data_IF_694608902183
#
_entry.id   IF_694608902183
#
_cell.length_a   1.000
_cell.length_b   1.000
_cell.length_c   1.000
_cell.angle_alpha   90.00
_cell.angle_beta   90.00
_cell.angle_gamma   90.00
#
_symmetry.space_group_name_H-M   'P 1'
#
loop_
_entity.id
_entity.type
_entity.pdbx_description
1 polymer ?
#
# COMPACT_ATOMS: atom_id res chain seq x y z
N UNK A 1 -0.25 14.51 -0.03
CA UNK A 1 1.33 13.88 -0.57
C UNK A 1 2.31 13.59 0.89
N UNK A 2 3.44 13.30 0.71
CA UNK A 2 4.52 13.16 1.17
C UNK A 2 5.51 14.42 1.89
N UNK A 3 5.50 15.15 2.55
CA UNK A 3 6.59 16.21 2.89
C UNK A 3 8.09 16.37 2.52
N UNK A 4 8.66 16.99 1.37
CA UNK A 4 10.00 17.15 1.08
C UNK A 4 11.03 16.35 2.43
N UNK A 5 10.74 17.21 3.49
CA UNK A 5 11.84 16.63 4.52
C UNK A 5 11.47 15.09 4.84
N UNK A 6 10.30 14.69 4.87
CA UNK A 6 9.83 13.56 5.13
C UNK A 6 10.66 12.18 4.46
N UNK A 7 10.52 12.43 2.54
CA UNK A 7 11.01 11.57 2.14
C UNK A 7 12.49 11.61 2.17
N UNK A 8 13.57 11.90 2.97
CA UNK A 8 14.65 11.34 2.95
C UNK A 8 14.87 10.96 4.62
N UNK A 9 13.93 11.11 5.50
CA UNK A 9 13.77 10.42 6.65
C UNK A 9 13.04 9.43 6.77
N UNK A 10 12.27 9.06 5.56
CA UNK A 10 11.38 8.00 6.17
C UNK A 10 11.13 6.90 4.54
N UNK A 11 11.23 7.42 3.34
CA UNK A 11 11.03 7.35 2.02
C UNK A 11 12.17 6.66 1.75
N UNK A 12 13.29 7.27 2.07
CA UNK A 12 14.70 6.77 1.30
C UNK A 12 16.20 6.48 2.66
N UNK A 13 15.28 6.41 4.09
CA UNK A 13 16.34 6.07 5.03
C UNK A 13 15.55 4.51 5.06
N UNK A 14 16.92 3.47 5.70
CA UNK A 14 16.77 2.41 5.63
C UNK A 14 16.00 2.02 6.84
N UNK A 15 14.64 1.19 7.24
CA UNK A 15 14.54 0.93 9.07
C UNK A 15 13.17 2.32 8.97
N UNK A 16 12.85 2.46 9.84
CA UNK A 16 11.68 3.09 10.60
C UNK A 16 12.94 3.59 11.76
N UNK A 17 12.37 4.77 11.61
CA UNK A 17 12.56 5.96 13.08
C UNK A 17 12.09 4.86 14.43
N UNK A 18 12.36 4.91 15.77
CA UNK A 18 12.22 4.03 16.89
C UNK A 18 10.76 4.43 16.98
N UNK A 19 10.34 5.99 16.90
CA UNK A 19 9.26 6.57 17.68
C UNK A 19 8.01 6.74 17.10
N UNK A 20 7.69 6.30 15.71
CA UNK A 20 6.69 5.95 14.78
C UNK A 20 5.26 6.05 15.74
N UNK A 21 4.95 7.18 16.30
CA UNK A 21 3.80 6.75 17.40
C UNK A 21 2.05 6.74 15.86
N UNK A 22 1.69 5.20 15.80
CA UNK A 22 1.04 5.21 15.28
C UNK A 22 0.63 3.70 14.77
N UNK A 23 -0.95 3.21 14.74
CA UNK A 23 -1.28 2.27 13.90
C UNK A 23 -1.54 2.53 12.67
N UNK A 24 -0.11 1.96 11.76
CA UNK A 24 0.03 1.85 10.40
C UNK A 24 0.48 0.66 10.34
N UNK A 25 0.14 0.26 8.68
CA UNK A 25 0.90 -1.15 8.25
C UNK A 25 2.24 -1.16 8.02
N UNK A 26 2.40 -0.23 8.01
CA UNK A 26 4.30 -0.46 7.98
C UNK A 26 4.80 0.10 8.65
N UNK A 27 5.01 -1.36 9.21
CA UNK A 27 6.17 -1.40 10.61
C UNK A 27 7.58 -1.46 10.52
N UNK A 28 8.00 -1.99 9.20
CA UNK A 28 9.36 -1.73 9.00
C UNK A 28 10.13 -0.76 8.32
N UNK A 29 9.65 -0.03 7.28
CA UNK A 29 9.92 1.01 6.24
C UNK A 29 10.34 0.54 5.39
N UNK A 30 10.71 -0.68 4.83
CA UNK A 30 11.69 -1.16 3.72
C UNK A 30 10.81 -1.92 2.76
N UNK A 31 9.21 -1.89 3.52
CA UNK A 31 8.23 -2.98 2.18
C UNK A 31 8.35 -1.95 0.81
N UNK A 32 8.20 -0.36 0.62
CA UNK A 32 8.30 0.05 -0.83
C UNK A 32 9.43 -0.12 -1.62
N UNK A 33 10.46 0.14 -1.11
CA UNK A 33 11.61 0.05 -1.43
C UNK A 33 11.95 -1.55 -1.90
N UNK A 34 11.59 -2.25 -1.43
CA UNK A 34 11.79 -3.61 -2.31
C UNK A 34 11.18 -3.90 -3.10
N UNK A 35 9.50 -3.87 -2.74
CA UNK A 35 8.27 -3.89 -3.95
C UNK A 35 9.43 -3.15 -5.42
N UNK A 36 9.80 -1.43 -5.57
CA UNK A 36 9.71 -0.92 -6.53
C UNK A 36 11.02 -1.60 -7.21
N UNK A 37 12.00 -1.55 -6.41
CA UNK A 37 13.35 -2.26 -6.82
C UNK A 37 13.44 -3.73 -7.33
N UNK A 38 12.67 -4.41 -7.25
CA UNK A 38 11.93 -5.59 -7.93
C UNK A 38 11.37 -5.96 -9.16
N UNK A 39 10.79 -4.85 -9.09
CA UNK A 39 9.99 -4.58 -10.45
C UNK A 39 10.46 -4.15 -11.89
N UNK A 40 11.24 -3.08 -11.63
CA UNK A 40 12.26 -2.44 -12.49
C UNK A 40 13.55 -1.73 -12.20
N UNK A 41 14.17 -1.26 -13.58
CA UNK A 41 15.28 -0.05 -13.29
C UNK A 41 15.32 1.09 -12.68
N UNK A 42 14.32 1.94 -13.14
CA UNK A 42 13.83 3.10 -13.57
C UNK A 42 12.20 3.69 -12.70
N UNK A 43 12.66 4.74 -11.78
CA UNK A 43 11.51 4.92 -10.61
C UNK A 43 11.55 6.01 -10.31
N UNK A 44 9.92 6.72 -10.86
CA UNK A 44 9.60 8.30 -10.24
C UNK A 44 8.88 8.29 -9.50
N UNK A 45 9.09 9.53 -8.72
CA UNK A 45 7.95 9.57 -7.09
C UNK A 45 8.32 10.98 -7.59
N UNK A 46 6.58 11.03 -7.48
CA UNK A 46 6.24 12.71 -7.37
C UNK A 46 5.57 12.48 -6.32
N UNK A 47 5.29 13.85 -5.55
CA UNK A 47 4.25 13.45 -4.58
C UNK A 47 4.06 15.40 -4.17
N UNK A 48 2.97 15.67 -4.39
CA UNK A 48 1.99 16.80 -3.59
C UNK A 48 1.44 16.96 -2.67
N UNK A 49 2.02 17.98 -1.08
CA UNK A 49 1.33 17.83 0.03
C UNK A 49 0.32 19.11 -0.05
N UNK A 50 -0.03 19.16 -0.71
CA UNK A 50 -1.08 21.03 -0.90
C UNK A 50 -0.36 22.19 -0.78
N UNK A 51 0.87 22.02 -0.53
CA UNK A 51 1.95 22.98 -0.39
C UNK A 51 2.61 23.51 -1.47
N UNK A 52 3.92 22.25 -1.47
CA UNK A 52 4.90 22.31 -2.41
C UNK A 52 4.56 20.44 -3.40
N UNK A 53 5.54 20.80 -4.17
CA UNK A 53 5.20 19.40 -5.39
C UNK A 53 6.58 19.26 -5.78
N UNK A 54 6.95 18.15 -5.59
CA UNK A 54 8.59 17.18 -5.90
C UNK A 54 8.42 15.94 -6.38
N UNK A 55 9.77 15.83 -7.47
CA UNK A 55 9.77 14.38 -8.05
C UNK A 55 11.27 13.83 -7.62
N UNK A 56 11.43 13.35 -7.38
CA UNK A 56 13.00 12.25 -7.22
C UNK A 56 12.61 11.02 -8.38
N UNK A 57 14.00 10.71 -8.78
CA UNK A 57 14.06 9.64 -9.95
C UNK A 57 15.18 9.01 -9.29
N UNK A 58 14.91 7.19 -9.28
CA UNK A 58 16.19 6.65 -9.24
C UNK A 58 16.29 5.55 -10.73
N UNK A 59 17.21 6.06 -11.15
CA UNK A 59 17.69 5.37 -12.82
C UNK A 59 18.97 4.40 -12.26
N UNK A 60 19.02 3.38 -13.22
CA UNK A 60 20.17 2.36 -13.67
C UNK A 60 21.12 3.13 -13.59
N UNK A 61 21.96 4.28 -13.51
CA UNK A 61 23.22 4.92 -13.16
C UNK A 61 22.85 4.54 -12.01
N UNK A 62 22.23 5.37 -11.17
CA UNK A 62 22.27 5.38 -9.12
C UNK A 62 21.91 4.40 -8.85
N UNK A 63 21.26 3.16 -9.88
CA UNK A 63 21.51 1.83 -8.91
C UNK A 63 22.51 1.15 -9.01
N UNK A 64 23.44 1.53 -9.77
CA UNK A 64 25.20 0.90 -10.21
C UNK A 64 25.57 1.99 -9.68
N UNK A 65 25.78 3.09 -8.81
CA UNK A 65 26.40 3.97 -7.93
C UNK A 65 27.02 3.19 -6.20
N UNK A 66 28.02 2.53 -5.96
CA UNK A 66 28.13 1.94 -5.14
C UNK A 66 28.62 2.85 -4.06
N UNK A 67 28.88 4.27 -4.09
CA UNK A 67 30.27 4.96 -3.70
C UNK A 67 28.97 6.36 -3.28
N UNK A 68 28.06 6.73 -4.46
CA UNK A 68 27.13 7.83 -3.79
C UNK A 68 25.70 7.54 -4.33
N UNK A 69 25.03 7.39 -2.24
CA UNK A 69 23.85 6.94 -2.26
C UNK A 69 22.77 8.64 -2.29
N UNK A 70 23.65 9.64 -2.57
CA UNK A 70 22.59 10.75 -2.85
C UNK A 70 21.31 10.87 -3.95
N UNK A 71 20.70 11.30 -3.23
CA UNK A 71 19.38 11.67 -4.15
C UNK A 71 18.92 12.77 -4.75
N UNK A 72 18.96 13.49 -5.96
CA UNK A 72 18.61 15.11 -6.10
C UNK A 72 17.28 14.76 -6.48
N UNK A 73 16.41 15.75 -6.19
CA UNK A 73 15.01 16.34 -6.95
C UNK A 73 14.87 16.81 -7.73
N UNK A 74 14.37 16.23 -8.86
CA UNK A 74 14.31 16.76 -10.48
C UNK A 74 13.60 17.88 -10.78
N UNK A 75 12.37 18.45 -9.90
CA UNK A 75 11.65 19.47 -10.11
C UNK A 75 11.23 19.34 -8.39
N UNK A 76 11.07 20.37 -8.47
CA UNK A 76 10.21 21.66 -7.15
C UNK A 76 9.96 22.73 -7.29
N UNK A 77 8.32 22.40 -7.38
CA UNK A 77 7.53 23.37 -7.73
C UNK A 77 6.41 23.99 -6.21
N UNK A 78 5.53 24.94 -6.62
CA UNK A 78 4.53 24.89 -5.67
C UNK A 78 3.56 23.91 -5.83
N UNK A 79 2.81 23.74 -5.14
CA UNK A 79 1.65 22.26 -5.27
C UNK A 79 0.24 23.39 -6.68
N UNK A 80 0.09 22.08 -7.01
CA UNK A 80 -1.12 22.55 -8.34
C UNK A 80 -2.91 22.96 -7.19
N UNK A 81 -2.45 22.47 -6.08
CA UNK A 81 -3.70 22.41 -5.00
C UNK A 81 -4.20 20.93 -5.02
N UNK A 82 -3.96 19.91 -5.52
CA UNK A 82 -4.65 18.38 -5.75
C UNK A 82 -3.19 17.80 -4.98
N UNK A 83 -3.41 17.54 -3.68
CA UNK A 83 -2.22 16.70 -2.71
C UNK A 83 -2.31 15.31 -3.51
N UNK A 84 -1.36 14.66 -3.66
CA UNK A 84 -1.05 12.72 -4.30
C UNK A 84 0.32 12.82 -4.09
N UNK A 85 0.56 11.31 -3.99
CA UNK A 85 1.85 10.50 -4.28
C UNK A 85 1.46 9.39 -5.42
N UNK A 86 2.22 9.68 -6.58
CA UNK A 86 2.23 8.75 -7.62
C UNK A 86 4.20 8.11 -7.29
N UNK A 87 4.39 6.74 -7.88
CA UNK A 87 5.14 6.12 -7.71
C UNK A 87 5.16 5.20 -9.00
N UNK A 88 5.89 5.40 -10.25
CA UNK A 88 6.11 5.09 -11.24
C UNK A 88 7.39 4.23 -11.59
N UNK A 89 6.97 3.00 -12.09
CA UNK A 89 8.37 1.91 -12.39
C UNK A 89 8.42 1.82 -13.92
N UNK A 90 9.08 2.31 -14.35
CA UNK A 90 9.44 1.97 -16.05
C UNK A 90 10.55 0.71 -16.21
N UNK A 91 11.14 0.46 -17.19
CA UNK A 91 11.98 -0.47 -17.52
C UNK A 91 11.87 -1.42 -16.83
N UNK A 92 10.70 -2.42 -16.95
CA UNK A 92 10.10 -3.63 -15.97
C UNK A 92 10.96 -4.81 -15.92
N UNK A 93 11.30 -5.30 -15.66
CA UNK A 93 12.49 -6.44 -15.72
C UNK A 93 11.34 -7.31 -16.48
N UNK A 94 11.90 -8.24 -17.62
CA UNK A 94 10.97 -8.66 -18.79
C UNK A 94 10.70 -10.66 -18.35
N UNK A 95 10.98 -10.94 -17.06
CA UNK A 95 9.67 -11.69 -16.28
C UNK A 95 9.24 -11.74 -16.07
N UNK A 96 8.95 -10.29 -15.12
CA UNK A 96 8.43 -9.67 -14.27
C UNK A 96 6.74 -9.11 -15.07
N UNK A 97 7.72 -8.46 -16.44
CA UNK A 97 6.53 -7.70 -17.38
C UNK A 97 5.64 -8.71 -17.97
N UNK A 98 6.09 -9.83 -18.49
CA UNK A 98 5.31 -11.53 -18.71
C UNK A 98 4.07 -11.68 -17.83
N UNK A 99 4.76 -12.04 -16.64
CA UNK A 99 3.92 -12.16 -15.38
C UNK A 99 2.96 -11.14 -14.85
N UNK A 100 2.88 -9.86 -14.74
CA UNK A 100 2.28 -8.91 -14.55
C UNK A 100 1.21 -8.22 -15.66
N UNK A 101 1.88 -8.68 -17.27
CA UNK A 101 0.33 -8.65 -17.99
C UNK A 101 -0.39 -9.93 -18.48
N UNK A 102 -0.83 -10.56 -17.35
CA UNK A 102 -1.34 -12.02 -17.58
C UNK A 102 -2.48 -11.22 -16.78
N UNK A 103 -3.78 -11.94 -17.39
CA UNK A 103 -5.25 -11.85 -16.65
C UNK A 103 -5.31 -12.39 -15.82
N UNK A 104 -4.13 -13.56 -15.33
CA UNK A 104 -4.17 -14.83 -14.30
C UNK A 104 -3.57 -13.75 -12.97
N UNK A 105 -2.28 -13.36 -12.95
CA UNK A 105 -2.09 -12.46 -12.29
C UNK A 105 -2.85 -10.84 -11.42
N UNK A 106 -3.54 -10.39 -12.75
CA UNK A 106 -4.25 -9.15 -12.41
C UNK A 106 -5.65 -10.37 -11.43
N UNK A 107 -5.85 -11.28 -11.24
CA UNK A 107 -6.99 -11.46 -10.75
C UNK A 107 -6.36 -12.55 -9.24
N UNK A 108 -5.26 -12.49 -8.84
CA UNK A 108 -4.59 -12.78 -8.12
C UNK A 108 -4.54 -11.92 -7.53
N UNK A 109 -4.15 -11.17 -7.74
CA UNK A 109 -3.58 -9.58 -7.18
C UNK A 109 -4.96 -8.97 -6.29
N UNK A 110 -6.09 -9.08 -7.27
CA UNK A 110 -7.34 -8.31 -6.92
C UNK A 110 -8.07 -9.41 -5.90
N UNK A 111 -7.84 -10.44 -6.06
CA UNK A 111 -8.26 -11.48 -4.65
C UNK A 111 -7.27 -11.18 -3.43
N UNK A 112 -5.92 -11.08 -3.61
CA UNK A 112 -5.40 -11.09 -2.70
C UNK A 112 -5.36 -9.44 -1.89
N UNK A 113 -5.60 -8.38 -2.75
CA UNK A 113 -5.50 -7.31 -2.38
C UNK A 113 -7.10 -7.50 -0.98
N UNK A 114 -8.42 -7.81 -1.45
CA UNK A 114 -9.84 -8.60 -0.83
C UNK A 114 -9.27 -8.87 0.05
N UNK A 115 -8.63 -9.83 -0.04
CA UNK A 115 -8.45 -10.90 1.18
C UNK A 115 -7.95 -10.03 2.28
N UNK A 116 -6.91 -9.59 1.99
CA UNK A 116 -5.64 -8.62 2.99
C UNK A 116 -6.58 -7.51 3.18
N UNK A 117 -7.04 -6.56 2.55
CA UNK A 117 -7.69 -5.12 3.02
C UNK A 117 -9.01 -4.90 3.06
N UNK A 118 -10.16 -5.67 3.07
CA UNK A 118 -11.44 -5.67 3.07
C UNK A 118 -11.50 -5.02 4.13
N UNK A 119 -11.43 -5.16 5.72
CA UNK A 119 -11.71 -4.70 6.32
C UNK A 119 -11.43 -3.05 6.06
N UNK A 120 -10.73 -3.00 5.67
CA UNK A 120 -10.11 -1.45 5.48
C UNK A 120 -10.81 -0.57 4.47
N UNK A 121 -11.23 -1.45 3.62
CA UNK A 121 -11.99 -0.89 2.35
C UNK A 121 -13.52 -0.72 2.70
N UNK A 122 -14.17 -0.13 3.81
CA UNK A 122 -15.13 0.39 4.32
C UNK A 122 -15.05 1.71 3.39
N UNK A 123 -15.73 2.95 3.89
CA UNK A 123 -15.98 4.41 3.46
C UNK A 123 -15.06 5.14 3.10
N UNK A 124 -13.63 4.70 3.45
CA UNK A 124 -12.17 4.81 3.85
C UNK A 124 -11.15 5.18 2.55
N UNK A 125 -11.04 4.01 1.89
CA UNK A 125 -10.36 3.79 0.91
C UNK A 125 -10.85 3.02 -0.32
N UNK A 126 -11.06 3.18 -1.46
CA UNK A 126 -10.67 2.99 -2.28
C UNK A 126 -9.76 2.20 -3.08
N UNK A 127 -9.40 1.10 -3.44
CA UNK A 127 -8.60 0.30 -4.29
C UNK A 127 -9.18 0.26 -5.84
N UNK A 128 -8.39 0.29 -6.86
CA UNK A 128 -8.40 -0.21 -7.91
C UNK A 128 -7.02 -0.66 -8.70
N UNK A 129 -6.85 -1.24 -9.59
CA UNK A 129 -6.30 -2.27 -10.27
C UNK A 129 -6.91 -2.13 -12.25
N UNK A 130 -6.33 -1.39 -12.73
CA UNK A 130 -6.58 -1.30 -14.21
C UNK A 130 -8.01 -0.41 -14.25
N UNK A 131 -8.07 0.40 -13.57
CA UNK A 131 -8.89 1.18 -13.53
C UNK A 131 -10.19 0.44 -13.24
N UNK A 132 -10.73 -1.09 -12.32
CA UNK A 132 -11.53 -1.70 -12.10
C UNK A 132 -11.54 -1.53 -10.51
N UNK A 133 -11.96 -1.67 -9.96
CA UNK A 133 -12.13 -1.50 -8.10
C UNK A 133 -12.37 -3.16 -7.99
N UNK A 134 -11.68 -2.71 -6.98
CA UNK A 134 -11.37 -4.21 -5.94
C UNK A 134 -12.86 -4.08 -5.01
N UNK A 135 -13.49 -5.12 -5.28
CA UNK A 135 -14.73 -5.42 -4.22
C UNK A 135 -14.48 -6.11 -2.91
N UNK A 136 -14.75 -5.55 -2.09
CA UNK A 136 -14.54 -6.00 -0.53
C UNK A 136 -15.28 -7.54 -0.51
N UNK A 137 -14.44 -8.11 0.95
CA UNK A 137 -15.61 -9.23 0.92
C UNK A 137 -16.77 -8.69 2.26
N UNK A 138 -17.87 -9.01 1.61
CA UNK A 138 -18.79 -8.54 2.58
C UNK A 138 -19.28 -9.99 3.33
N UNK A 139 -18.98 -9.88 4.65
CA UNK A 139 -18.67 -10.92 5.61
C UNK A 139 -20.26 -10.93 6.71
N UNK A 140 -20.91 -11.35 5.31
CA UNK A 140 -22.46 -11.85 5.66
C UNK A 140 -22.73 -12.87 6.87
N UNK A 141 -22.97 -13.27 7.73
CA UNK A 141 -23.11 -14.17 8.41
C UNK A 141 -24.80 -15.04 7.80
N UNK A 142 -24.60 -15.95 7.65
CA UNK A 142 -25.68 -16.92 7.50
C UNK A 142 -27.07 -17.02 8.86
N UNK A 143 -27.68 -16.94 8.36
CA UNK A 143 -29.11 -16.93 9.82
C UNK A 143 -30.18 -18.20 9.43
N UNK A 144 -30.20 -18.79 9.86
CA UNK A 144 -31.47 -20.28 9.20
C UNK A 144 -32.57 -19.75 10.63
N UNK A 145 -33.46 -18.96 10.66
CA UNK A 145 -34.50 -18.64 12.08
C UNK A 145 -35.19 -20.07 11.89
N UNK A 146 -35.42 -20.87 10.41
CA UNK A 146 -36.43 -21.85 10.92
C UNK A 146 -35.73 -23.40 11.22
N UNK A 147 -34.33 -23.21 10.66
CA UNK A 147 -33.43 -24.38 11.10
C UNK A 147 -32.87 -23.98 12.67
N UNK A 148 -32.99 -23.44 13.13
CA UNK A 148 -32.23 -22.71 14.67
C UNK A 148 -31.11 -22.96 14.14
N UNK A 149 -30.69 -22.07 12.86
CA UNK A 149 -28.88 -22.23 12.64
C UNK A 149 -28.74 -20.69 13.05
N UNK A 150 -27.80 -20.11 14.03
CA UNK A 150 -27.47 -18.82 14.03
C UNK A 150 -26.06 -19.14 14.61
N UNK A 151 -25.18 -18.20 13.87
CA UNK A 151 -23.10 -17.72 13.88
C UNK A 151 -23.49 -18.05 15.74
N UNK A 152 -22.19 -18.78 16.30
CA UNK A 152 -21.82 -18.58 17.43
C UNK A 152 -21.20 -17.00 17.73
N UNK A 153 -21.54 -16.28 18.83
CA UNK A 153 -21.21 -15.23 19.30
C UNK A 153 -20.76 -15.02 20.52
N UNK A 154 -19.91 -14.60 20.89
CA UNK A 154 -19.12 -14.49 22.30
C UNK A 154 -18.31 -13.33 22.31
N UNK A 155 -19.15 -12.27 23.51
CA UNK A 155 -18.30 -11.03 23.82
C UNK A 155 -17.52 -11.51 25.14
N UNK A 156 -16.70 -10.69 24.97
CA UNK A 156 -15.35 -10.77 26.92
C UNK A 156 -14.71 -9.96 26.50
N UNK A 157 -14.12 -9.36 28.34
CA UNK A 157 -13.12 -8.18 28.11
C UNK A 157 -11.62 -9.17 27.75
N UNK A 158 -10.83 -8.28 27.19
CA UNK A 158 -9.41 -9.50 27.55
C UNK A 158 -8.50 -7.63 27.26
N UNK A 159 -7.64 -7.51 28.80
CA UNK A 159 -6.84 -6.23 28.68
C UNK A 159 -7.55 -4.83 28.47
N UNK A 160 -8.77 -5.07 29.11
CA UNK A 160 -9.38 -3.11 29.23
C UNK A 160 -9.85 -3.35 27.37
N UNK A 161 -9.84 -4.31 26.36
CA UNK A 161 -10.54 -4.50 24.88
C UNK A 161 -11.76 -4.97 24.90
N UNK A 162 -12.90 -4.98 24.71
CA UNK A 162 -13.96 -5.51 24.72
C UNK A 162 -13.76 -6.30 23.00
N UNK A 163 -13.68 -7.64 23.33
CA UNK A 163 -13.48 -8.52 22.39
C UNK A 163 -14.77 -9.40 21.85
N UNK A 164 -15.27 -8.88 20.59
CA UNK A 164 -16.44 -9.73 20.00
C UNK A 164 -15.80 -10.66 19.05
N UNK A 165 -16.42 -12.45 19.24
CA UNK A 165 -15.98 -13.38 18.28
C UNK A 165 -17.68 -13.80 18.00
N UNK A 166 -17.11 -13.92 16.37
CA UNK A 166 -18.49 -14.66 15.26
C UNK A 166 -17.61 -15.62 14.70
N UNK A 167 -18.41 -16.89 14.81
CA UNK A 167 -17.72 -18.01 14.56
C UNK A 167 -19.42 -18.54 13.47
N UNK A 168 -19.15 -19.15 11.94
CA UNK A 168 -20.60 -19.45 11.49
C UNK A 168 -20.03 -19.71 9.88
N UNK A 169 -21.05 -19.75 9.42
CA UNK A 169 -20.87 -20.16 7.56
C UNK A 169 -21.18 -18.43 7.23
N UNK A 170 -20.56 -18.57 6.35
CA UNK A 170 -20.60 -17.13 5.62
C UNK A 170 -21.30 -17.52 4.51
#
# INVERSE_FOLDING_TARGET
>A
GIKKEEVYEHVFRFGMPAETKGRTIGVYGIGLKRAIFKLGENILIESDDGEEFFSVRIDKNWLADEENWELDFECQEKSKGSPLTRITVTEIFPNIAEEIGSITFENKLRDGIKDTYSIFMEDRVTIEVNDKPVERYDFAFLFDVEKNFAPFHKKYIFDDIEVEIYAGYT
#
